data_IF_902550238179
#
_entry.id   IF_902550238179
#
_cell.length_a   1.000
_cell.length_b   1.000
_cell.length_c   1.000
_cell.angle_alpha   90.00
_cell.angle_beta   90.00
_cell.angle_gamma   90.00
#
_symmetry.space_group_name_H-M   'P 1'
#
loop_
_entity.id
_entity.type
_entity.pdbx_description
1 polymer ?
#
# COMPACT_ATOMS: atom_id res chain seq x y z
N UNK A 1 -4.93 43.27 -4.55
CA UNK A 1 -4.90 42.61 -3.12
C UNK A 1 -5.91 40.84 -3.47
N UNK A 2 -4.78 40.43 -4.18
CA UNK A 2 -5.79 39.08 -4.29
C UNK A 2 -5.01 37.44 -3.71
N UNK A 3 -5.72 37.74 -2.55
CA UNK A 3 -5.28 36.60 -1.99
C UNK A 3 -6.79 36.76 -0.58
N UNK A 4 -7.54 35.98 -0.81
CA UNK A 4 -8.60 35.31 0.28
C UNK A 4 -8.87 34.00 -0.71
N UNK A 5 -8.98 32.89 -0.05
CA UNK A 5 -10.14 31.55 -0.61
C UNK A 5 -8.77 30.90 -1.02
N UNK A 6 -7.98 30.36 -0.85
CA UNK A 6 -7.40 29.24 -1.07
C UNK A 6 -7.82 28.22 0.10
N UNK A 7 -8.79 27.27 -0.12
CA UNK A 7 -9.11 26.73 0.97
C UNK A 7 -8.63 25.69 1.19
N UNK A 8 -7.57 25.60 2.17
CA UNK A 8 -5.92 24.66 2.05
C UNK A 8 -7.21 23.13 2.62
N UNK A 9 -6.93 22.45 1.51
CA UNK A 9 -7.58 21.32 1.29
C UNK A 9 -7.10 20.71 2.61
N UNK A 10 -7.71 20.49 3.51
CA UNK A 10 -6.94 19.51 4.82
C UNK A 10 -7.00 17.67 4.51
N UNK A 11 -7.55 17.24 3.42
CA UNK A 11 -7.47 15.89 3.38
C UNK A 11 -5.99 15.18 3.12
N UNK A 12 -4.86 16.24 2.63
CA UNK A 12 -3.61 15.57 2.47
C UNK A 12 -2.53 16.01 3.34
N UNK A 13 -3.13 16.26 4.94
CA UNK A 13 -2.66 16.63 6.01
C UNK A 13 -2.23 15.09 7.18
N UNK A 14 -2.95 14.32 6.51
CA UNK A 14 -2.32 12.78 6.58
C UNK A 14 -1.17 12.29 5.58
N UNK A 15 -0.05 12.03 6.36
CA UNK A 15 1.00 11.12 5.35
C UNK A 15 0.39 9.87 4.45
N UNK A 16 0.16 9.71 3.21
CA UNK A 16 -0.35 9.34 2.89
C UNK A 16 -0.22 7.99 2.63
N UNK A 17 1.13 7.38 3.14
CA UNK A 17 1.37 6.10 3.50
C UNK A 17 0.39 5.75 5.08
N UNK A 18 0.53 6.49 5.84
CA UNK A 18 -0.51 6.22 6.76
C UNK A 18 -1.42 5.82 7.03
N UNK A 19 -2.45 6.78 6.17
CA UNK A 19 -4.12 6.88 5.53
C UNK A 19 -3.86 5.17 5.01
N UNK A 20 -3.22 4.73 4.36
CA UNK A 20 -3.50 3.83 3.13
C UNK A 20 -3.27 2.60 4.70
N UNK A 21 -2.00 2.55 5.05
CA UNK A 21 -2.22 1.51 5.93
C UNK A 21 -3.06 1.58 7.42
N UNK A 22 -3.89 2.51 7.55
CA UNK A 22 -5.12 2.89 8.50
C UNK A 22 -6.19 1.95 7.76
N UNK A 23 -6.65 1.80 7.20
CA UNK A 23 -7.57 0.93 5.66
C UNK A 23 -6.92 -0.36 5.04
N UNK A 24 -5.45 -0.64 5.39
CA UNK A 24 -5.11 -2.02 5.13
C UNK A 24 -5.91 -3.17 6.27
N UNK A 25 -6.12 -2.50 7.22
CA UNK A 25 -6.56 -3.43 8.45
C UNK A 25 -8.46 -3.99 8.45
N UNK A 26 -8.68 -2.86 7.78
CA UNK A 26 -10.63 -2.91 7.65
C UNK A 26 -10.72 -3.59 6.15
N UNK A 27 -10.04 -3.18 4.93
CA UNK A 27 -9.95 -3.67 4.20
C UNK A 27 -9.73 -5.49 3.62
N UNK A 28 -8.89 -5.86 4.79
CA UNK A 28 -8.55 -7.55 5.05
C UNK A 28 -9.95 -7.87 6.10
N UNK A 29 -10.61 -7.33 6.93
CA UNK A 29 -11.62 -7.43 7.62
C UNK A 29 -13.00 -7.84 6.80
N UNK A 30 -13.26 -6.70 5.85
CA UNK A 30 -14.34 -6.80 5.70
C UNK A 30 -14.60 -6.13 3.42
N UNK A 31 -13.84 -7.36 3.16
CA UNK A 31 -13.38 -7.03 1.39
C UNK A 31 -14.74 -6.80 0.72
N UNK A 32 -15.17 -5.79 0.49
CA UNK A 32 -16.68 -5.52 -0.54
C UNK A 32 -16.36 -5.31 -1.78
N UNK A 33 -15.52 -5.09 -2.34
CA UNK A 33 -15.50 -4.87 -3.69
C UNK A 33 -14.31 -5.69 -4.64
N UNK A 34 -12.91 -6.25 -4.37
CA UNK A 34 -11.77 -6.63 -4.85
C UNK A 34 -11.75 -8.06 -4.28
N UNK A 35 -11.63 -8.18 -2.89
CA UNK A 35 -11.37 -9.40 -2.50
C UNK A 35 -11.93 -10.46 -2.35
N UNK A 36 -13.51 -10.39 -2.39
CA UNK A 36 -14.33 -11.77 -2.90
C UNK A 36 -13.77 -12.26 -4.25
N UNK A 37 -13.71 -11.37 -5.14
CA UNK A 37 -13.87 -12.18 -6.59
C UNK A 37 -12.57 -13.00 -6.42
N UNK A 38 -11.47 -12.13 -6.11
CA UNK A 38 -9.96 -13.17 -6.12
C UNK A 38 -9.83 -14.34 -4.88
N UNK A 39 -10.10 -14.08 -3.92
CA UNK A 39 -10.19 -14.65 -2.98
C UNK A 39 -10.55 -16.58 -3.15
N UNK A 40 -11.16 -16.95 -4.38
CA UNK A 40 -11.52 -17.94 -5.13
C UNK A 40 -10.40 -18.75 -5.73
N UNK A 41 -10.12 -17.98 -6.37
CA UNK A 41 -9.19 -17.77 -7.80
C UNK A 41 -7.40 -17.79 -7.77
N UNK A 42 -7.29 -17.32 -6.68
CA UNK A 42 -5.71 -16.41 -6.36
C UNK A 42 -5.18 -18.04 -6.01
N UNK A 43 -3.88 -17.90 -7.31
CA UNK A 43 -2.85 -18.90 -7.00
C UNK A 43 -2.04 -18.99 -5.85
N UNK A 44 -1.79 -19.87 -5.27
CA UNK A 44 -0.64 -19.86 -4.01
C UNK A 44 0.47 -18.84 -4.49
N UNK A 45 1.08 -18.17 -3.85
CA UNK A 45 2.14 -17.44 -4.57
C UNK A 45 3.55 -18.66 -3.97
N UNK A 46 3.89 -19.00 -4.81
CA UNK A 46 5.36 -20.15 -5.03
C UNK A 46 6.89 -18.88 -4.73
N UNK A 47 6.63 -18.57 -3.54
CA UNK A 47 8.36 -17.41 -3.69
C UNK A 47 9.05 -18.68 -3.34
N UNK A 48 10.42 -18.12 -4.42
CA UNK A 48 11.74 -18.96 -3.45
C UNK A 48 11.80 -18.44 -2.64
N UNK A 49 12.45 -19.30 -1.80
CA UNK A 49 12.93 -19.35 -0.51
C UNK A 49 13.92 -18.37 -0.83
N UNK A 50 14.10 -17.02 -0.11
CA UNK A 50 14.81 -16.22 0.26
C UNK A 50 16.37 -16.70 0.43
N UNK A 51 17.14 -16.79 -0.99
CA UNK A 51 18.45 -16.72 -0.09
C UNK A 51 18.81 -15.62 0.69
N UNK A 52 19.05 -16.00 1.81
CA UNK A 52 19.75 -14.93 3.27
C UNK A 52 20.65 -13.75 2.31
N UNK A 53 20.94 -13.95 0.84
CA UNK A 53 21.75 -12.25 0.99
C UNK A 53 21.61 -11.42 1.33
N UNK A 54 22.10 -10.77 2.03
CA UNK A 54 21.91 -9.43 2.72
C UNK A 54 21.73 -7.87 1.40
N UNK A 55 20.77 -7.41 1.78
CA UNK A 55 20.26 -6.65 0.52
C UNK A 55 20.98 -5.56 0.10
N UNK A 56 22.39 -5.83 0.75
CA UNK A 56 23.53 -4.84 0.31
C UNK A 56 24.11 -4.98 -0.59
N UNK A 57 23.84 -6.46 -1.37
CA UNK A 57 24.79 -7.44 -2.54
C UNK A 57 23.42 -6.83 -3.63
N UNK A 58 22.35 -7.14 -3.22
CA UNK A 58 21.30 -6.65 -4.66
C UNK A 58 21.53 -5.23 -5.07
N UNK A 59 21.56 -4.33 -4.89
CA UNK A 59 21.80 -2.85 -5.38
C UNK A 59 23.34 -2.62 -5.82
N UNK A 60 23.99 -3.69 -6.15
CA UNK A 60 25.62 -3.47 -6.78
C UNK A 60 25.63 -4.27 -7.90
N UNK A 61 24.33 -5.13 -8.19
CA UNK A 61 24.21 -6.13 -9.58
C UNK A 61 23.15 -5.31 -10.63
N UNK A 62 23.26 -4.42 -10.69
CA UNK A 62 22.63 -3.76 -11.47
C UNK A 62 23.24 -2.85 -12.80
#
# INVERSE_FOLDING_TARGET
>A
HIMKNIVKNTTFDEDPREALLKYAKEAEENPYWIAPAYQQNQPKPVFSEETDEPEAKRSKRA
#
